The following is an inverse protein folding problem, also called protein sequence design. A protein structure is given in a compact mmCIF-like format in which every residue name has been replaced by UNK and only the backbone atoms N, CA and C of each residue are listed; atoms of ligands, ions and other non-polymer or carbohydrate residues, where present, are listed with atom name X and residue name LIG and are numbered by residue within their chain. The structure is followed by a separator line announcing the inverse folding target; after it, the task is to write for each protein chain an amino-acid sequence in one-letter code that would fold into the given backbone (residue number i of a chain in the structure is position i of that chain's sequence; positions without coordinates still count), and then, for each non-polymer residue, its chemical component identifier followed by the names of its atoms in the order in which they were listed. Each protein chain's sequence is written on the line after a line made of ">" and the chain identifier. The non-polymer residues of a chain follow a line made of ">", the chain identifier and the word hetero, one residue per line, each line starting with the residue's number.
data_IF_927769003621
#
_entry.id   IF_927769003621
#
_cell.length_a   1.000
_cell.length_b   1.000
_cell.length_c   1.000
_cell.angle_alpha   90.00
_cell.angle_beta   90.00
_cell.angle_gamma   90.00
#
_symmetry.space_group_name_H-M   'P 1'
#
loop_
_entity.id
_entity.type
_entity.pdbx_description
1 polymer ?
#
# COMPACT_ATOMS: atom_id res chain seq x y z
N UNK A 1 1.18 -4.13 -39.56
CA UNK A 1 1.20 -3.27 -38.70
C UNK A 1 1.80 -3.84 -37.28
N UNK A 2 2.66 -3.36 -36.62
CA UNK A 2 3.86 -3.59 -35.53
C UNK A 2 3.46 -4.35 -35.13
N UNK A 3 4.51 -5.65 -34.65
CA UNK A 3 5.68 -5.92 -34.10
C UNK A 3 5.26 -6.42 -32.66
N UNK A 4 5.71 -7.61 -32.85
CA UNK A 4 6.89 -8.31 -32.11
C UNK A 4 6.83 -8.28 -30.50
N UNK A 5 6.87 -9.20 -29.52
CA UNK A 5 7.29 -9.05 -28.46
C UNK A 5 8.51 -10.28 -28.66
N UNK A 6 9.72 -10.36 -28.34
CA UNK A 6 10.62 -11.08 -28.34
C UNK A 6 12.11 -9.94 -27.85
N UNK A 7 11.49 -9.80 -25.97
CA UNK A 7 12.65 -9.54 -25.52
C UNK A 7 13.77 -8.53 -25.90
N UNK A 8 13.89 -7.91 -24.80
CA UNK A 8 15.38 -8.13 -24.21
C UNK A 8 15.40 -7.37 -22.42
N UNK A 9 16.24 -8.09 -22.01
CA UNK A 9 16.47 -7.97 -20.00
C UNK A 9 15.28 -8.82 -19.59
N UNK A 10 15.68 -9.55 -18.24
CA UNK A 10 16.47 -9.76 -17.55
C UNK A 10 17.16 -8.44 -16.44
N UNK A 11 17.08 -9.05 -15.06
CA UNK A 11 17.26 -8.37 -13.84
C UNK A 11 16.15 -8.21 -13.33
N UNK A 12 15.40 -8.40 -12.79
CA UNK A 12 15.91 -9.03 -11.41
C UNK A 12 15.66 -10.31 -10.37
N UNK A 13 16.32 -11.23 -9.96
CA UNK A 13 16.14 -12.44 -9.25
C UNK A 13 15.53 -12.60 -8.19
N UNK A 14 15.36 -13.83 -7.88
CA UNK A 14 15.57 -14.74 -6.82
C UNK A 14 13.80 -15.06 -5.71
N UNK A 15 14.18 -15.82 -5.67
CA UNK A 15 12.76 -16.57 -4.64
C UNK A 15 11.42 -16.58 -4.13
N UNK A 16 11.49 -18.38 -4.45
CA UNK A 16 10.62 -19.03 -3.44
C UNK A 16 9.59 -18.63 -2.52
N UNK A 17 8.69 -19.18 -2.83
CA UNK A 17 7.63 -20.13 -2.16
C UNK A 17 6.25 -19.08 -1.75
N UNK A 18 5.32 -19.67 -1.49
CA UNK A 18 4.26 -19.43 -0.33
C UNK A 18 3.76 -18.78 -1.06
N UNK A 19 2.08 -19.47 -1.91
CA UNK A 19 0.83 -19.11 -1.64
C UNK A 19 0.45 -19.14 -0.21
N UNK A 20 1.46 -18.41 0.92
CA UNK A 20 0.69 -18.21 2.17
C UNK A 20 -0.77 -17.74 1.78
N UNK A 21 -1.40 -17.76 2.06
CA UNK A 21 -3.03 -17.01 2.90
C UNK A 21 -2.30 -16.45 4.43
N UNK A 22 -1.01 -15.50 4.09
CA UNK A 22 -0.85 -14.62 5.00
C UNK A 22 -2.20 -13.14 4.73
N UNK A 23 -3.29 -13.18 5.81
CA UNK A 23 -3.54 -12.45 6.50
C UNK A 23 -2.30 -11.57 6.85
N UNK A 24 -1.74 -11.11 6.06
CA UNK A 24 -1.01 -10.44 6.31
C UNK A 24 -2.11 -8.42 6.43
N UNK A 25 -2.43 -8.24 7.62
CA UNK A 25 -2.61 -7.30 8.56
C UNK A 25 -2.22 -6.30 7.15
N UNK A 26 -3.13 -6.19 5.91
CA UNK A 26 -2.37 -5.21 4.87
C UNK A 26 -2.12 -3.77 5.10
N UNK A 27 -1.39 -3.16 6.00
CA UNK A 27 -1.17 -2.42 6.74
C UNK A 27 -0.46 -1.35 5.82
N UNK A 28 -2.38 -0.68 4.82
CA UNK A 28 -2.08 -0.28 3.53
C UNK A 28 -2.92 0.79 4.06
N UNK A 29 -3.32 2.24 3.38
CA UNK A 29 -3.78 3.21 3.56
C UNK A 29 -5.29 2.68 3.10
N UNK A 30 -6.19 3.11 3.29
CA UNK A 30 -7.65 2.72 3.10
C UNK A 30 -7.76 3.84 1.82
N UNK A 31 -8.27 3.19 0.65
CA UNK A 31 -8.44 3.81 -0.22
C UNK A 31 -9.73 3.97 -0.21
N UNK A 32 -10.28 5.30 -0.63
CA UNK A 32 -11.88 4.87 -0.74
C UNK A 32 -12.32 4.53 -2.47
N UNK A 33 -13.02 2.63 -2.22
CA UNK A 33 -13.63 2.07 -3.64
C UNK A 33 -14.43 2.67 -4.79
N UNK A 34 -14.79 3.77 -4.29
CA UNK A 34 -15.20 4.51 -5.89
C UNK A 34 -14.14 5.08 -6.56
N UNK A 35 -13.18 5.79 -6.03
CA UNK A 35 -12.32 6.63 -6.96
C UNK A 35 -10.78 5.91 -6.55
N UNK A 36 -10.44 4.94 -6.20
CA UNK A 36 -9.13 4.20 -5.73
C UNK A 36 -8.14 5.37 -4.98
N UNK A 37 -8.36 6.32 -4.61
CA UNK A 37 -7.37 6.92 -3.96
C UNK A 37 -7.24 6.96 -2.78
N UNK A 38 -6.28 7.05 -1.91
CA UNK A 38 -6.03 7.22 -0.50
C UNK A 38 -5.47 8.85 -0.48
N UNK A 39 -6.46 9.80 0.61
CA UNK A 39 -6.11 11.07 0.81
C UNK A 39 -4.69 10.87 1.60
N UNK A 40 -4.62 9.88 2.45
CA UNK A 40 -3.66 9.84 3.60
C UNK A 40 -2.41 10.83 3.97
N UNK A 41 -1.38 10.87 1.89
CA UNK A 41 -0.97 12.13 2.24
C UNK A 41 -1.04 12.94 2.25
N UNK A 42 -2.23 13.47 2.21
CA UNK A 42 -2.29 15.00 2.61
C UNK A 42 -3.21 15.06 3.93
N UNK A 43 -3.62 13.76 4.67
CA UNK A 43 -3.96 13.68 6.04
C UNK A 43 -2.21 13.38 6.95
N UNK A 44 -1.33 13.57 6.46
CA UNK A 44 0.20 12.54 7.61
C UNK A 44 0.11 13.63 8.61
N UNK A 45 -0.20 14.88 8.43
CA UNK A 45 0.01 16.12 9.42
C UNK A 45 -1.10 15.73 10.76
N UNK A 46 -2.10 14.86 10.40
CA UNK A 46 -3.22 14.23 11.10
C UNK A 46 -2.55 13.36 12.08
N UNK A 47 -1.65 12.46 11.64
CA UNK A 47 -1.01 11.66 12.60
C UNK A 47 -0.70 12.01 13.78
N UNK A 48 -0.36 13.39 14.12
CA UNK A 48 -0.08 14.13 15.47
C UNK A 48 -1.07 14.56 16.24
N UNK A 49 -1.98 14.84 15.59
CA UNK A 49 -2.91 15.10 15.69
C UNK A 49 -4.19 14.38 17.08
N UNK A 50 -4.09 14.15 18.20
CA UNK A 50 -4.04 13.07 18.96
C UNK A 50 -6.35 13.21 18.54
N UNK A 51 -7.00 13.87 18.43
CA UNK A 51 -8.24 14.25 17.89
C UNK A 51 -8.53 12.99 17.04
N UNK A 52 -7.70 13.28 15.63
CA UNK A 52 -7.65 12.36 14.17
C UNK A 52 -6.50 10.77 14.32
N UNK A 53 -6.32 10.49 15.92
CA UNK A 53 -5.38 9.36 15.84
C UNK A 53 -6.27 8.53 15.23
N UNK A 54 -7.30 8.05 16.24
CA UNK A 54 -7.76 7.09 15.93
C UNK A 54 -8.43 6.77 14.41
N UNK A 55 -8.94 8.01 13.85
CA UNK A 55 -9.51 7.75 12.76
C UNK A 55 -8.00 7.53 11.85
N UNK A 56 -6.72 7.97 12.27
CA UNK A 56 -5.86 7.52 10.86
C UNK A 56 -4.87 5.99 11.34
N UNK A 57 -5.24 5.85 12.32
CA UNK A 57 -4.50 4.53 12.79
C UNK A 57 -5.94 3.34 12.11
N UNK A 58 -7.26 3.76 11.94
CA UNK A 58 -8.02 2.86 11.18
C UNK A 58 -7.69 3.16 9.66
N UNK A 59 -7.95 4.41 9.10
CA UNK A 59 -8.23 5.06 7.81
C UNK A 59 -6.81 4.50 6.73
N UNK A 60 -5.29 5.46 7.84
CA UNK A 60 -4.48 5.78 7.14
C UNK A 60 -2.78 5.05 8.24
N UNK A 61 -3.09 3.80 8.73
CA UNK A 61 -1.88 2.93 9.56
C UNK A 61 -0.85 2.91 8.79
N UNK A 62 -0.73 3.01 7.49
CA UNK A 62 0.16 2.75 6.49
C UNK A 62 1.68 4.03 6.84
N UNK A 63 0.58 5.24 6.18
CA UNK A 63 0.86 6.81 6.18
C UNK A 63 1.72 7.30 7.41
N UNK A 64 0.56 6.76 8.44
CA UNK A 64 1.45 7.14 10.08
C UNK A 64 1.90 6.13 10.73
N UNK A 65 2.50 5.45 9.81
CA UNK A 65 3.62 4.74 10.92
C UNK A 65 2.91 3.41 11.68
N UNK A 66 1.45 3.24 11.95
CA UNK A 66 0.99 2.27 12.94
C UNK A 66 1.25 0.80 12.47
N UNK A 67 1.62 0.43 11.30
CA UNK A 67 2.13 -0.87 11.26
C UNK A 67 3.17 -1.46 12.16
N UNK A 68 3.00 -2.24 12.67
CA UNK A 68 4.15 -2.98 13.52
C UNK A 68 4.61 -4.11 12.77
#
# INVERSE_FOLDING_TARGET
>A
MKQQCPKPCGYCTSSSSSSSSSSSSTCADLVNSSTGVSNCASMASYCTNSVYLSLMKTQCPKTCGYCT
#
